data_IF_269473581496
#
_entry.id   IF_269473581496
#
_cell.length_a   1.000
_cell.length_b   1.000
_cell.length_c   1.000
_cell.angle_alpha   90.00
_cell.angle_beta   90.00
_cell.angle_gamma   90.00
#
_symmetry.space_group_name_H-M   'P 1'
#
loop_
_entity.id
_entity.type
_entity.pdbx_description
1 polymer ?
#
# COMPACT_ATOMS: atom_id res chain seq x y z
N UNK A 1 20.60 17.94 4.01
CA UNK A 1 19.32 17.87 4.62
C UNK A 1 18.74 16.05 3.87
N UNK A 2 18.51 15.00 4.45
CA UNK A 2 18.21 13.71 3.51
C UNK A 2 16.85 13.96 3.32
N UNK A 3 16.12 13.89 2.43
CA UNK A 3 14.53 13.69 2.46
C UNK A 3 14.38 12.20 2.10
N UNK A 4 13.98 11.75 2.97
CA UNK A 4 13.36 10.61 3.09
C UNK A 4 12.07 10.06 2.18
N UNK A 5 12.50 8.85 1.56
CA UNK A 5 11.20 8.69 0.38
C UNK A 5 10.20 8.23 1.22
N UNK A 6 9.04 8.69 0.35
CA UNK A 6 7.45 8.65 1.31
C UNK A 6 6.77 7.38 0.76
N UNK A 7 6.18 6.59 1.61
CA UNK A 7 5.99 5.42 1.66
C UNK A 7 4.33 5.62 2.03
N UNK A 8 3.56 5.32 1.36
CA UNK A 8 2.05 5.25 1.40
C UNK A 8 1.55 3.95 1.57
N UNK A 9 0.99 3.98 2.53
CA UNK A 9 0.15 2.46 3.15
C UNK A 9 -1.04 2.41 3.76
N UNK A 10 -1.93 1.42 2.62
CA UNK A 10 -3.45 1.64 2.45
C UNK A 10 -3.83 0.43 2.94
N UNK A 11 -4.07 0.77 4.30
CA UNK A 11 -4.44 -0.42 5.16
C UNK A 11 -6.26 -0.47 5.83
N UNK A 12 -6.91 -1.07 5.84
CA UNK A 12 -8.03 -1.23 6.80
C UNK A 12 -7.85 -1.48 8.34
N UNK A 13 -6.38 -2.36 8.61
CA UNK A 13 -5.84 -2.98 9.75
C UNK A 13 -5.24 -1.78 10.36
N UNK A 14 -6.08 -1.18 11.92
CA UNK A 14 -5.43 -0.27 12.40
C UNK A 14 -4.17 -0.67 13.82
N UNK A 15 -4.42 -2.16 13.49
CA UNK A 15 -2.94 -3.15 14.40
C UNK A 15 -2.13 -2.99 13.98
N UNK A 16 -1.63 -2.73 12.36
CA UNK A 16 0.01 -2.75 12.09
C UNK A 16 0.30 -1.94 12.44
N UNK A 17 1.19 -2.20 14.33
CA UNK A 17 2.50 -1.48 14.31
C UNK A 17 3.71 -1.94 14.18
N UNK A 18 3.55 -2.91 13.93
CA UNK A 18 5.47 -3.38 13.28
C UNK A 18 5.57 -2.52 12.25
N UNK A 19 4.92 -2.28 11.11
CA UNK A 19 5.25 -1.64 9.61
C UNK A 19 6.25 -0.68 9.92
N UNK A 20 5.32 0.47 10.89
CA UNK A 20 5.90 1.50 11.22
C UNK A 20 7.73 1.26 11.85
N UNK A 21 8.09 0.31 12.87
CA UNK A 21 9.40 -0.03 13.31
C UNK A 21 9.85 -0.44 12.24
N UNK A 22 9.85 -1.72 11.24
CA UNK A 22 10.11 -2.28 10.44
C UNK A 22 10.68 -1.14 8.92
N UNK A 23 9.69 -0.01 9.21
CA UNK A 23 10.38 1.50 7.65
C UNK A 23 10.65 2.24 8.13
N UNK A 24 10.56 3.28 9.67
CA UNK A 24 10.66 4.45 9.62
C UNK A 24 11.90 4.40 9.58
N UNK A 25 13.08 3.88 9.69
CA UNK A 25 14.40 4.09 9.29
C UNK A 25 14.46 4.61 8.31
N UNK A 26 14.12 4.01 7.07
CA UNK A 26 14.33 4.46 5.23
C UNK A 26 13.46 5.25 5.15
N UNK A 27 11.88 4.98 5.71
CA UNK A 27 10.51 6.01 4.72
C UNK A 27 10.06 6.88 5.32
N UNK A 28 9.69 7.72 5.44
CA UNK A 28 8.28 8.36 5.40
C UNK A 28 7.36 7.44 5.50
N UNK A 29 6.50 7.16 6.45
CA UNK A 29 5.34 5.99 6.33
C UNK A 29 4.53 6.87 6.66
N UNK A 30 3.39 7.02 5.34
CA UNK A 30 2.05 7.83 5.69
C UNK A 30 0.76 6.71 5.21
N UNK A 31 0.18 6.47 6.52
CA UNK A 31 -0.62 5.40 6.38
C UNK A 31 -2.17 6.28 6.30
N UNK A 32 -3.08 5.42 5.96
CA UNK A 32 -3.90 5.67 4.88
C UNK A 32 -5.29 4.74 5.30
N UNK A 33 -6.39 4.86 5.54
CA UNK A 33 -7.35 4.11 5.81
C UNK A 33 -8.35 4.33 5.30
N UNK A 34 -9.13 3.56 4.45
CA UNK A 34 -9.69 3.68 3.69
C UNK A 34 -11.25 3.70 4.07
N UNK A 35 -11.32 3.54 5.59
CA UNK A 35 -12.22 3.67 6.19
C UNK A 35 -13.02 5.42 6.54
N UNK A 36 -11.77 5.97 6.14
CA UNK A 36 -11.81 7.47 6.59
C UNK A 36 -12.02 8.36 5.47
N UNK A 37 -12.85 9.79 5.36
CA UNK A 37 -12.73 10.36 4.34
C UNK A 37 -11.13 10.37 3.59
N UNK A 38 -11.62 10.33 1.99
CA UNK A 38 -9.59 10.99 1.02
C UNK A 38 -9.33 12.06 1.53
N UNK A 39 -10.36 13.10 2.02
CA UNK A 39 -9.54 14.43 2.10
C UNK A 39 -9.20 14.47 3.84
N UNK A 40 -9.26 14.04 4.18
CA UNK A 40 -8.86 13.97 5.86
C UNK A 40 -7.10 13.63 5.99
N UNK A 41 -6.93 13.06 4.89
CA UNK A 41 -5.53 11.72 4.70
C UNK A 41 -5.04 12.42 3.48
N UNK A 42 -4.89 13.69 3.47
CA UNK A 42 -3.89 14.07 2.32
C UNK A 42 -2.53 13.56 2.57
N UNK A 43 -1.30 12.76 2.14
CA UNK A 43 0.00 12.62 2.79
C UNK A 43 0.66 13.82 2.39
N UNK A 44 1.37 14.39 3.02
CA UNK A 44 2.51 15.25 2.68
C UNK A 44 3.74 14.41 1.89
N UNK A 45 3.59 14.41 0.65
CA UNK A 45 4.32 13.28 -0.14
C UNK A 45 5.78 14.42 -0.69
N UNK A 46 7.16 14.44 0.01
CA UNK A 46 7.96 15.02 -0.68
C UNK A 46 8.36 13.57 -2.13
N UNK A 47 8.95 14.20 -3.46
CA UNK A 47 9.19 13.59 -3.98
C UNK A 47 7.92 12.10 -5.27
N UNK A 48 8.57 11.28 -5.25
CA UNK A 48 7.74 10.08 -5.76
C UNK A 48 7.29 9.19 -5.07
N UNK A 49 6.16 9.34 -4.11
CA UNK A 49 5.89 8.36 -3.32
C UNK A 49 5.38 6.81 -3.68
N UNK A 50 5.69 5.92 -3.19
CA UNK A 50 5.38 4.15 -3.72
C UNK A 50 4.29 4.01 -2.98
N UNK A 51 3.35 3.40 -3.02
CA UNK A 51 2.21 2.73 -2.14
C UNK A 51 2.24 1.18 -2.26
N UNK A 52 1.94 0.69 -0.61
CA UNK A 52 1.51 -0.52 -0.78
C UNK A 52 0.02 -0.31 0.10
N UNK A 53 -0.57 -1.56 -0.87
CA UNK A 53 -2.12 -1.61 -0.28
C UNK A 53 -2.49 -2.80 -0.16
N UNK A 54 -2.78 -2.77 0.96
CA UNK A 54 -3.01 -3.96 2.17
C UNK A 54 -4.86 -4.63 1.55
N UNK A 55 -5.05 -5.13 0.45
CA UNK A 55 -6.48 -5.56 0.26
C UNK A 55 -6.84 -6.58 1.24
N UNK A 56 -6.01 -7.90 1.91
CA UNK A 56 -6.38 -8.65 2.99
C UNK A 56 -7.17 -7.77 3.96
N UNK A 57 -6.49 -7.19 4.23
CA UNK A 57 -7.47 -6.28 5.79
C UNK A 57 -8.85 -5.88 4.96
N UNK A 58 -9.09 -5.58 3.78
CA UNK A 58 -10.25 -5.00 3.35
C UNK A 58 -11.58 -5.77 3.43
N UNK A 59 -12.76 -4.99 3.86
CA UNK A 59 -14.00 -5.40 3.69
C UNK A 59 -14.64 -5.38 1.99
N UNK A 60 -15.76 -6.25 1.80
CA UNK A 60 -16.62 -6.17 0.46
C UNK A 60 -16.82 -4.55 0.28
N UNK A 61 -17.16 -3.87 1.29
CA UNK A 61 -17.95 -2.44 0.71
C UNK A 61 -16.58 -1.69 0.44
N UNK A 62 -15.43 -1.93 1.26
CA UNK A 62 -14.10 -1.08 1.16
C UNK A 62 -13.43 -1.84 -0.42
N UNK A 63 -13.63 -2.50 -0.88
CA UNK A 63 -13.25 -3.33 -2.23
C UNK A 63 -13.50 -2.45 -3.40
N UNK A 64 -15.45 -2.03 -2.90
CA UNK A 64 -15.87 -1.45 -3.85
C UNK A 64 -15.42 0.35 -4.29
N UNK A 65 -14.95 0.81 -3.39
CA UNK A 65 -13.76 2.29 -3.50
C UNK A 65 -12.90 2.56 -3.46
N UNK A 66 -12.04 1.07 -3.11
CA UNK A 66 -10.24 0.83 -3.57
C UNK A 66 -9.91 1.57 -4.26
N UNK A 67 -10.67 1.75 -5.66
CA UNK A 67 -10.13 1.96 -6.63
C UNK A 67 -10.13 3.74 -7.06
N UNK A 68 -11.00 4.21 -6.30
CA UNK A 68 -10.98 6.00 -5.95
C UNK A 68 -9.60 5.85 -4.98
N UNK A 69 -9.11 5.43 -4.28
CA UNK A 69 -8.08 5.28 -3.21
C UNK A 69 -6.71 5.61 -4.23
N UNK A 70 -6.56 4.27 -5.13
CA UNK A 70 -5.21 4.26 -5.84
C UNK A 70 -5.62 5.47 -7.01
N UNK A 71 -6.16 5.95 -7.30
CA UNK A 71 -6.21 6.64 -8.27
C UNK A 71 -6.14 8.46 -7.94
N UNK A 72 -6.51 8.59 -6.57
CA UNK A 72 -6.51 9.76 -5.77
C UNK A 72 -4.70 10.22 -5.14
N UNK A 73 -4.55 9.46 -4.46
CA UNK A 73 -3.00 8.95 -3.50
C UNK A 73 -2.23 9.16 -4.85
N UNK A 74 -1.14 10.22 -4.67
CA UNK A 74 -0.08 10.46 -5.39
C UNK A 74 0.99 9.24 -5.56
N UNK A 75 0.37 7.92 -5.59
CA UNK A 75 1.90 7.21 -5.41
C UNK A 75 1.72 6.80 -6.98
N UNK A 76 3.21 6.85 -7.31
CA UNK A 76 3.66 6.38 -8.33
C UNK A 76 3.65 4.88 -8.77
N UNK A 77 3.55 3.53 -8.37
CA UNK A 77 3.20 2.39 -7.72
C UNK A 77 2.33 2.10 -7.08
N UNK A 78 2.02 1.16 -7.08
CA UNK A 78 1.73 0.07 -6.06
C UNK A 78 1.94 -1.43 -5.75
N UNK A 79 2.12 -1.69 -4.35
CA UNK A 79 2.58 -2.97 -4.32
C UNK A 79 1.07 -3.81 -3.52
N UNK A 80 0.78 -4.37 -4.11
CA UNK A 80 -0.30 -5.45 -2.79
C UNK A 80 -0.42 -6.41 -2.09
N UNK A 81 -0.93 -6.18 -1.08
CA UNK A 81 -1.09 -7.64 0.23
C UNK A 81 -2.05 -8.04 -0.14
N UNK A 82 -2.36 -9.80 -0.39
CA UNK A 82 -3.28 -10.09 -0.47
C UNK A 82 -3.59 -11.66 0.36
N UNK A 83 -4.54 -11.77 0.85
CA UNK A 83 -4.87 -13.36 1.08
C UNK A 83 -4.45 -14.48 -0.38
N UNK A 84 -4.05 -15.78 -0.07
CA UNK A 84 -3.67 -16.69 -1.08
C UNK A 84 -5.29 -16.90 -1.70
N UNK A 85 -6.01 -16.94 -0.92
CA UNK A 85 -7.52 -17.20 -1.62
C UNK A 85 -8.47 -16.12 -2.28
N UNK A 86 -8.08 -14.80 -2.07
CA UNK A 86 -8.30 -13.88 -2.70
C UNK A 86 -7.99 -13.68 -4.26
N UNK A 87 -6.80 -14.28 -4.39
CA UNK A 87 -6.44 -14.59 -6.04
C UNK A 87 -7.57 -15.13 -6.84
N UNK A 88 -7.94 -15.72 -6.33
CA UNK A 88 -9.00 -16.98 -7.54
C UNK A 88 -10.31 -15.84 -7.51
N UNK A 89 -10.16 -14.41 -6.53
CA UNK A 89 -11.48 -13.89 -6.93
C UNK A 89 -11.25 -12.69 -8.22
N UNK A 90 -11.94 -12.94 -9.18
CA UNK A 90 -11.62 -11.83 -10.40
C UNK A 90 -11.70 -10.17 -10.22
N UNK A 91 -12.08 -9.75 -9.09
CA UNK A 91 -12.21 -8.09 -8.79
C UNK A 91 -10.70 -8.11 -8.00
N UNK A 92 -10.11 -9.01 -7.24
CA UNK A 92 -8.84 -9.02 -7.05
C UNK A 92 -7.74 -8.88 -8.11
N UNK A 93 -7.61 -9.72 -8.81
CA UNK A 93 -6.98 -10.17 -9.85
C UNK A 93 -6.87 -8.52 -10.65
N UNK A 94 -8.25 -7.83 -11.17
CA UNK A 94 -8.14 -6.67 -11.66
C UNK A 94 -7.65 -5.73 -11.17
N UNK A 95 -7.96 -5.34 -9.84
CA UNK A 95 -7.48 -4.54 -9.09
C UNK A 95 -5.74 -4.75 -9.05
N UNK A 96 -5.18 -5.36 -9.06
CA UNK A 96 -3.73 -5.99 -9.16
C UNK A 96 -3.01 -5.31 -10.11
N UNK A 97 -3.88 -6.23 -11.64
CA UNK A 97 -3.50 -5.56 -12.69
C UNK A 97 -3.44 -4.14 -13.28
N UNK A 98 -4.72 -3.21 -12.45
CA UNK A 98 -4.73 -2.58 -13.27
C UNK A 98 -4.14 -1.31 -12.68
N UNK A 99 -3.66 -1.61 -11.17
CA UNK A 99 -3.00 -0.58 -10.24
C UNK A 99 -1.88 -0.52 -9.79
N UNK A 100 -1.26 -2.10 -9.56
CA UNK A 100 -0.14 -2.62 -8.79
C UNK A 100 0.55 -3.14 -9.50
N UNK A 101 2.15 -2.69 -9.44
CA UNK A 101 3.16 -3.03 -10.04
C UNK A 101 3.47 -4.63 -9.92
N UNK A 102 3.05 -5.16 -8.04
CA UNK A 102 3.72 -6.32 -7.60
C UNK A 102 2.86 -6.81 -6.61
N UNK A 103 2.73 -8.01 -6.18
CA UNK A 103 1.67 -8.51 -5.03
C UNK A 103 2.63 -9.09 -4.34
N UNK A 104 2.23 -9.02 -2.93
CA UNK A 104 2.51 -10.36 -2.08
C UNK A 104 0.96 -11.16 -1.61
N UNK A 105 1.17 -12.52 -0.86
CA UNK A 105 0.25 -13.05 -0.24
C UNK A 105 1.11 -13.31 1.24
N UNK A 106 -0.18 -13.22 1.87
CA UNK A 106 -0.06 -13.39 3.54
C UNK A 106 0.43 -15.09 3.36
N UNK A 107 1.03 -15.10 4.53
CA UNK A 107 1.85 -14.23 5.63
C UNK A 107 2.83 -13.30 4.74
N UNK A 108 3.16 -12.21 5.06
CA UNK A 108 4.18 -11.63 4.32
C UNK A 108 5.24 -11.56 4.70
N UNK A 109 6.36 -11.90 3.53
CA UNK A 109 7.88 -11.96 3.83
C UNK A 109 8.49 -10.17 3.89
N UNK A 110 8.51 -9.74 4.87
CA UNK A 110 9.10 -8.45 5.05
C UNK A 110 10.51 -7.58 4.62
N UNK A 111 10.78 -8.92 4.33
CA UNK A 111 12.21 -8.95 3.72
C UNK A 111 12.11 -8.83 2.14
N UNK A 112 11.05 -9.46 1.80
CA UNK A 112 10.98 -9.47 0.38
C UNK A 112 10.09 -8.33 0.19
N UNK A 113 9.23 -7.94 0.97
CA UNK A 113 8.32 -6.89 0.67
C UNK A 113 9.23 -5.10 0.32
N UNK A 114 10.39 -5.09 1.69
CA UNK A 114 11.26 -4.26 1.57
C UNK A 114 12.08 -4.34 0.34
N UNK A 115 12.50 -5.16 -0.12
CA UNK A 115 13.69 -5.55 -1.43
C UNK A 115 12.36 -5.08 -2.70
N UNK A 116 11.45 -5.46 -2.81
CA UNK A 116 10.21 -5.06 -3.72
C UNK A 116 9.95 -3.69 -4.23
N UNK A 117 9.98 -3.16 -2.81
CA UNK A 117 9.85 -1.49 -2.41
C UNK A 117 11.06 -0.89 -2.53
N UNK A 118 12.54 -0.94 -2.36
CA UNK A 118 13.70 -0.81 -3.08
C UNK A 118 13.39 -0.70 -3.73
N UNK A 119 13.51 -1.46 -5.35
CA UNK A 119 13.27 -1.61 -6.35
C UNK A 119 12.30 -0.90 -6.66
N UNK A 120 11.19 -0.77 -6.48
CA UNK A 120 9.79 0.33 -7.28
C UNK A 120 10.82 1.64 -7.28
N UNK A 121 11.27 1.98 -5.65
CA UNK A 121 12.05 3.38 -5.78
C UNK A 121 13.05 3.70 -6.43
N UNK A 122 13.78 2.52 -6.95
CA UNK A 122 14.75 2.52 -8.10
C UNK A 122 16.72 2.69 -6.66
N UNK A 123 16.26 2.26 -6.09
CA UNK A 123 17.45 1.22 -4.94
C UNK A 123 17.74 0.32 -5.66
#
# INVERSE_FOLDING_TARGET
>A
MEQKPTLLWLSADRRQNNIHQLFANQWQLNRIHPGEPLHTQQPGCSGRPIGVCDLASLTQSQYAHIDQWLEHLPASSWLAIVQPDQLDQPQVRRLIQDYCQDYHTLPVDWRRLRYSLGHMWGM
#
